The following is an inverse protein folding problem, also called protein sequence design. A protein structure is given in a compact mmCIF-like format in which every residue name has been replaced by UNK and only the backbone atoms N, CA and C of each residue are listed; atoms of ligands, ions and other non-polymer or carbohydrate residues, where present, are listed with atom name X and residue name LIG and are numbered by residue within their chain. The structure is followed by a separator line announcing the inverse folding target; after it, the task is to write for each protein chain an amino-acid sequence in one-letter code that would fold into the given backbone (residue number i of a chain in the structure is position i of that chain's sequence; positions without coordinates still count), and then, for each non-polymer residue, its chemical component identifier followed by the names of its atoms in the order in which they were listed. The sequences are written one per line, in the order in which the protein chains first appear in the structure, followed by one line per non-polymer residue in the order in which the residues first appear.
data_IF_325797872202
#
_entry.id   IF_325797872202
#
_cell.length_a   1.000
_cell.length_b   1.000
_cell.length_c   1.000
_cell.angle_alpha   90.00
_cell.angle_beta   90.00
_cell.angle_gamma   90.00
#
_symmetry.space_group_name_H-M   'P 1'
#
loop_
_entity.id
_entity.type
_entity.pdbx_description
1 polymer ?
#
# COMPACT_ATOMS: atom_id res chain seq x y z
N UNK A 1 0.32 11.83 -4.24
CA UNK A 1 1.76 10.52 -3.63
C UNK A 1 1.01 9.22 -3.95
N UNK A 2 1.92 8.40 -4.53
CA UNK A 2 1.61 6.80 -5.07
C UNK A 2 2.00 6.43 -3.86
N UNK A 3 1.78 5.47 -3.33
CA UNK A 3 2.47 4.25 -2.74
C UNK A 3 2.42 2.70 -3.12
N UNK A 4 3.41 2.49 -2.84
CA UNK A 4 3.28 1.27 -3.65
C UNK A 4 3.41 -0.29 -2.44
N UNK A 5 2.42 -0.89 -2.13
CA UNK A 5 2.70 -2.17 -1.19
C UNK A 5 3.15 -3.49 -2.26
N UNK A 6 2.92 -3.59 -3.09
CA UNK A 6 3.71 -4.97 -3.71
C UNK A 6 4.91 -5.49 -3.32
N UNK A 7 4.74 -6.86 -3.14
CA UNK A 7 6.26 -7.32 -3.21
C UNK A 7 7.44 -6.66 -4.00
N UNK A 8 7.33 -6.55 -5.03
CA UNK A 8 7.83 -5.96 -6.54
C UNK A 8 8.24 -4.45 -6.37
N UNK A 9 9.55 -4.11 -6.90
CA UNK A 9 9.57 -3.04 -6.98
C UNK A 9 8.56 -1.58 -7.57
N UNK A 10 7.86 -0.67 -7.59
CA UNK A 10 7.82 -0.32 -8.53
C UNK A 10 7.98 0.45 -10.05
N UNK A 11 8.75 0.07 -10.60
CA UNK A 11 9.48 0.42 -11.27
C UNK A 11 9.46 1.19 -12.63
N UNK A 12 8.51 0.43 -13.08
CA UNK A 12 7.76 1.63 -14.23
C UNK A 12 7.08 3.24 -13.85
N UNK A 13 6.21 2.95 -12.61
CA UNK A 13 5.78 4.22 -11.92
C UNK A 13 6.74 5.37 -11.82
N UNK A 14 7.84 4.88 -10.74
CA UNK A 14 9.14 5.21 -10.21
C UNK A 14 9.72 6.02 -11.21
N UNK A 15 9.94 5.48 -12.23
CA UNK A 15 10.87 5.72 -14.05
C UNK A 15 9.56 6.85 -14.10
N UNK A 16 8.29 7.18 -14.12
CA UNK A 16 7.70 7.63 -15.28
C UNK A 16 7.73 9.34 -14.77
N UNK A 17 8.33 9.37 -13.14
CA UNK A 17 8.17 10.30 -12.25
C UNK A 17 9.72 10.85 -12.18
N UNK A 18 10.58 9.68 -11.76
CA UNK A 18 11.99 10.15 -11.54
C UNK A 18 12.44 11.61 -12.22
N UNK A 19 12.40 12.66 -11.84
CA UNK A 19 12.67 13.73 -12.55
C UNK A 19 14.25 14.66 -11.48
N UNK A 20 15.50 14.38 -12.16
CA UNK A 20 16.82 14.79 -11.57
C UNK A 20 17.19 15.93 -11.72
N UNK A 21 16.10 16.93 -12.44
CA UNK A 21 15.95 18.04 -13.45
C UNK A 21 14.86 19.17 -13.23
N UNK A 22 14.32 20.28 -11.48
CA UNK A 22 14.46 21.42 -12.26
C UNK A 22 14.25 22.43 -10.79
N UNK A 23 15.27 22.62 -10.32
CA UNK A 23 15.05 23.53 -9.05
C UNK A 23 14.50 24.95 -8.90
N UNK A 24 13.63 24.88 -9.95
CA UNK A 24 12.67 25.69 -10.21
C UNK A 24 10.79 25.30 -9.90
N UNK A 25 10.90 24.08 -9.87
CA UNK A 25 9.04 23.50 -9.80
C UNK A 25 8.87 22.72 -8.81
N UNK A 26 7.97 22.92 -8.09
CA UNK A 26 7.83 21.89 -6.62
C UNK A 26 6.95 20.73 -7.29
N UNK A 27 7.30 20.01 -7.10
CA UNK A 27 6.99 18.01 -7.59
C UNK A 27 5.93 18.35 -7.79
N UNK A 28 4.98 17.54 -8.36
CA UNK A 28 3.54 17.31 -8.02
C UNK A 28 3.61 15.80 -7.73
N UNK A 29 4.04 14.75 -8.14
CA UNK A 29 4.19 13.76 -7.58
C UNK A 29 5.22 13.18 -7.09
N UNK A 30 5.48 12.41 -5.66
CA UNK A 30 5.87 11.60 -4.95
C UNK A 30 5.70 10.07 -5.02
N UNK A 31 6.64 9.08 -5.87
CA UNK A 31 6.63 7.55 -5.46
C UNK A 31 7.08 7.24 -4.43
N UNK A 32 6.27 6.21 -3.40
CA UNK A 32 7.02 5.43 -2.35
C UNK A 32 6.83 4.42 -2.55
N UNK A 33 7.83 3.31 -2.66
CA UNK A 33 7.50 1.49 -2.98
C UNK A 33 7.91 1.13 -1.59
N UNK A 34 7.63 0.02 -0.69
CA UNK A 34 8.06 -0.72 0.03
C UNK A 34 8.07 -1.98 -0.65
N UNK A 35 8.94 -2.69 -0.61
CA UNK A 35 8.97 -3.79 -1.22
C UNK A 35 10.49 -4.62 -0.98
N UNK A 36 10.18 -6.43 -1.80
CA UNK A 36 11.69 -6.97 -1.66
C UNK A 36 12.50 -6.77 -2.59
N UNK A 37 13.77 -6.64 -2.40
CA UNK A 37 14.93 -6.23 -3.01
C UNK A 37 15.85 -7.59 -2.81
N UNK A 38 16.91 -8.01 -3.82
CA UNK A 38 17.53 -9.14 -3.54
C UNK A 38 18.35 -9.15 -5.18
N UNK A 39 19.56 -9.43 -5.02
CA UNK A 39 20.12 -9.96 -6.25
C UNK A 39 19.49 -11.44 -7.15
N UNK A 40 18.99 -10.30 -8.29
CA UNK A 40 18.21 -11.85 -9.13
C UNK A 40 16.58 -11.46 -9.24
N UNK A 41 16.35 -10.85 -8.52
CA UNK A 41 14.70 -10.44 -7.70
C UNK A 41 14.05 -9.51 -8.94
N UNK A 42 12.62 -9.56 -9.60
CA UNK A 42 12.46 -8.68 -10.00
C UNK A 42 12.08 -7.97 -9.32
N UNK A 43 11.87 -6.60 -10.14
CA UNK A 43 12.45 -5.97 -11.39
C UNK A 43 14.17 -5.73 -10.71
N UNK A 44 15.05 -5.57 -12.15
CA UNK A 44 16.44 -5.90 -11.70
C UNK A 44 16.85 -3.74 -12.19
N UNK A 45 16.44 -2.76 -11.03
CA UNK A 45 16.64 -1.59 -11.13
C UNK A 45 17.61 -1.16 -10.09
N UNK A 46 18.13 -0.50 -10.57
CA UNK A 46 19.60 0.96 -9.48
C UNK A 46 18.83 1.15 -8.51
N UNK A 47 17.40 1.36 -8.70
CA UNK A 47 16.40 2.42 -7.37
C UNK A 47 15.65 1.36 -6.92
N UNK A 48 15.97 0.27 -6.89
CA UNK A 48 15.19 -0.51 -5.75
C UNK A 48 16.21 -0.84 -4.80
N UNK A 49 17.20 -0.43 -4.42
CA UNK A 49 18.02 -0.28 -3.34
C UNK A 49 17.55 0.85 -2.42
N UNK A 50 17.84 0.49 -0.99
CA UNK A 50 17.26 2.00 -0.22
C UNK A 50 17.59 2.88 -0.46
N UNK A 51 16.43 4.59 -0.76
CA UNK A 51 17.13 5.18 -0.92
C UNK A 51 18.12 6.09 -0.17
N UNK A 52 19.56 7.04 -0.97
CA UNK A 52 20.45 7.32 -0.74
C UNK A 52 20.59 8.81 -0.66
N UNK A 53 20.12 9.66 0.11
CA UNK A 53 20.29 11.12 0.13
C UNK A 53 21.65 11.46 0.07
N UNK A 54 22.80 10.65 -0.43
CA UNK A 54 24.17 11.05 -0.63
C UNK A 54 24.76 11.03 -1.83
N UNK A 55 23.52 9.99 -2.96
CA UNK A 55 23.63 9.80 -3.95
C UNK A 55 23.33 11.03 -5.01
N UNK A 56 24.89 11.44 -5.64
CA UNK A 56 24.37 12.60 -7.18
C UNK A 56 22.89 11.72 -7.88
N UNK A 57 22.51 10.60 -7.55
CA UNK A 57 21.31 10.60 -8.73
C UNK A 57 20.12 10.73 -7.61
N UNK A 58 20.07 10.86 -6.70
CA UNK A 58 19.24 11.20 -5.29
C UNK A 58 18.07 12.34 -6.08
N UNK A 59 16.61 11.70 -6.05
CA UNK A 59 15.68 12.05 -6.58
C UNK A 59 14.72 12.15 -5.11
N UNK A 60 14.19 13.12 -4.34
CA UNK A 60 13.87 13.06 -2.79
C UNK A 60 12.27 12.67 -3.49
N UNK A 61 11.53 12.56 -4.41
CA UNK A 61 10.39 12.14 -4.71
C UNK A 61 10.19 11.33 -5.38
N UNK A 62 11.42 10.16 -5.60
CA UNK A 62 11.43 8.85 -6.15
C UNK A 62 11.73 7.90 -4.66
N UNK A 63 10.74 6.96 -4.34
CA UNK A 63 11.29 6.89 -2.75
C UNK A 63 11.15 4.92 -3.21
N UNK A 64 12.12 4.86 -2.49
CA UNK A 64 12.40 3.17 -2.43
C UNK A 64 12.70 2.60 -0.70
N UNK A 65 12.11 1.67 -0.49
CA UNK A 65 12.23 0.94 0.78
C UNK A 65 12.53 -0.63 0.93
N UNK A 66 13.16 -1.20 0.43
CA UNK A 66 13.54 -2.30 0.50
C UNK A 66 13.24 -3.38 1.88
N UNK A 67 12.87 -4.43 2.06
CA UNK A 67 12.74 -5.29 2.86
C UNK A 67 13.28 -6.88 2.71
N UNK A 68 14.02 -7.31 3.56
CA UNK A 68 14.16 -8.78 3.51
C UNK A 68 13.09 -9.51 3.89
N UNK A 69 13.48 -10.55 3.72
CA UNK A 69 12.84 -12.43 3.42
C UNK A 69 12.38 -12.33 4.71
N UNK A 70 10.99 -12.69 4.49
CA UNK A 70 10.11 -12.97 5.73
C UNK A 70 9.69 -11.58 6.82
N UNK A 71 9.47 -10.59 5.77
CA UNK A 71 8.61 -9.12 6.14
C UNK A 71 7.82 -9.68 6.86
N UNK A 72 7.20 -9.29 8.11
CA UNK A 72 6.19 -9.83 9.19
C UNK A 72 5.34 -8.32 9.21
N UNK A 73 4.52 -8.80 9.92
CA UNK A 73 3.21 -7.25 10.47
C UNK A 73 4.52 -6.54 11.35
N UNK A 74 5.28 -7.38 12.40
CA UNK A 74 5.99 -6.70 13.04
C UNK A 74 6.94 -5.41 12.38
N UNK A 75 7.52 -5.86 11.25
CA UNK A 75 8.44 -4.81 10.01
C UNK A 75 7.68 -4.24 9.56
N UNK A 76 5.94 -4.12 9.17
CA UNK A 76 5.64 -3.11 8.63
C UNK A 76 5.06 -2.39 9.72
N UNK A 77 4.74 -2.95 11.06
CA UNK A 77 4.34 -1.81 12.25
C UNK A 77 5.78 -1.15 12.31
N UNK A 78 7.02 -1.34 12.22
CA UNK A 78 8.34 -0.54 12.90
C UNK A 78 8.78 0.40 11.31
N UNK A 79 8.05 -0.23 10.50
CA UNK A 79 7.86 0.94 9.19
C UNK A 79 7.20 1.75 8.81
N UNK A 80 5.86 1.54 9.16
CA UNK A 80 4.91 2.45 9.33
C UNK A 80 5.31 4.00 9.69
N UNK A 81 5.63 4.51 10.13
CA UNK A 81 6.33 5.95 10.78
C UNK A 81 7.35 6.53 10.12
N UNK A 82 7.69 6.01 9.02
CA UNK A 82 8.38 6.02 8.19
C UNK A 82 7.59 6.88 7.11
N UNK A 83 6.86 6.12 6.32
CA UNK A 83 5.45 6.07 5.75
C UNK A 83 5.29 6.95 5.69
N UNK A 84 3.99 7.26 7.54
CA UNK A 84 3.59 8.01 7.43
C UNK A 84 4.08 9.78 8.02
N UNK A 85 5.88 9.63 8.09
CA UNK A 85 6.42 10.97 8.25
C UNK A 85 6.43 11.53 6.94
N UNK A 86 7.15 10.94 5.73
CA UNK A 86 7.03 10.93 4.28
C UNK A 86 5.58 11.71 3.62
N UNK A 87 4.97 10.90 3.95
CA UNK A 87 3.34 11.44 3.61
C UNK A 87 3.12 12.98 4.19
N UNK A 88 3.39 13.31 5.57
CA UNK A 88 2.99 14.70 6.33
C UNK A 88 4.11 15.53 6.06
N UNK A 89 5.04 15.16 5.23
CA UNK A 89 6.36 15.75 5.01
C UNK A 89 5.92 16.61 3.36
N UNK A 90 5.43 15.31 2.30
CA UNK A 90 4.86 15.48 1.32
C UNK A 90 3.40 16.62 1.40
N UNK A 91 2.66 16.38 1.58
CA UNK A 91 1.21 16.97 1.93
C UNK A 91 0.37 16.58 0.72
N UNK A 92 0.17 15.45 0.31
CA UNK A 92 -0.54 15.06 -0.75
C UNK A 92 -1.68 15.58 -0.17
N UNK A 93 -2.58 15.84 -1.49
CA UNK A 93 -4.19 16.01 -2.02
C UNK A 93 -4.56 14.67 -2.35
N UNK A 94 -4.19 13.91 -3.30
CA UNK A 94 -4.17 12.45 -3.76
C UNK A 94 -3.39 12.11 -3.45
N UNK A 95 -3.94 10.32 -2.78
CA UNK A 95 -3.05 9.40 -2.42
C UNK A 95 -3.75 8.22 -3.86
N UNK A 96 -2.67 7.57 -4.25
CA UNK A 96 -2.58 5.84 -5.38
C UNK A 96 -2.04 5.18 -4.38
N UNK A 97 -2.74 3.65 -4.10
CA UNK A 97 -2.38 3.36 -3.55
C UNK A 97 -2.23 1.93 -4.27
N UNK A 98 -1.06 1.52 -4.70
CA UNK A 98 -1.01 -0.35 -5.20
C UNK A 98 -0.71 -1.23 -3.71
N UNK A 99 -1.67 -1.83 -4.23
CA UNK A 99 -2.50 -2.97 -2.77
C UNK A 99 -1.73 -4.25 -3.29
N UNK A 100 -0.85 -4.23 -3.84
CA UNK A 100 -0.47 -5.71 -4.27
C UNK A 100 -0.47 -6.52 -2.72
N UNK A 101 -1.29 -7.35 -3.20
CA UNK A 101 -0.98 -9.08 -2.11
C UNK A 101 -0.15 -10.57 -2.55
N UNK A 102 0.83 -10.17 -3.19
CA UNK A 102 1.88 -11.05 -3.44
C UNK A 102 2.96 -11.17 -2.44
N UNK A 103 2.99 -10.10 -1.28
CA UNK A 103 3.61 -9.94 0.08
C UNK A 103 3.03 -11.23 1.08
N UNK A 104 1.71 -11.24 0.88
CA UNK A 104 0.99 -12.37 1.68
C UNK A 104 1.20 -13.56 2.20
N UNK A 105 1.40 -14.19 3.52
CA UNK A 105 1.54 -15.25 3.73
C UNK A 105 0.72 -16.37 3.13
N UNK A 106 1.44 -17.47 2.22
CA UNK A 106 1.36 -18.15 1.27
C UNK A 106 1.21 -17.36 0.12
N UNK A 107 1.56 -16.62 -0.27
CA UNK A 107 1.43 -16.59 -1.88
C UNK A 107 2.58 -17.27 -2.62
N UNK A 108 3.02 -17.64 -3.95
CA UNK A 108 3.64 -18.57 -4.48
C UNK A 108 5.14 -17.93 -4.38
N UNK A 109 5.35 -16.74 -4.58
CA UNK A 109 6.50 -16.17 -4.22
C UNK A 109 7.07 -16.19 -2.82
N UNK A 110 6.56 -16.68 -1.97
CA UNK A 110 6.79 -17.35 -0.79
C UNK A 110 7.71 -16.40 0.50
N UNK A 111 8.02 -15.10 -0.08
CA UNK A 111 9.20 -14.20 0.06
C UNK A 111 9.09 -13.25 1.40
N UNK A 112 8.10 -12.78 1.49
CA UNK A 112 7.42 -12.11 3.24
C UNK A 112 5.81 -13.04 3.94
N UNK A 113 6.13 -12.48 4.51
CA UNK A 113 5.40 -12.79 5.63
C UNK A 113 4.12 -12.32 6.33
N UNK A 114 3.84 -11.38 5.52
CA UNK A 114 2.38 -10.13 6.16
C UNK A 114 1.22 -11.42 6.18
N UNK A 115 0.49 -10.80 6.68
CA UNK A 115 -1.26 -11.10 6.95
C UNK A 115 -2.11 -10.19 7.01
N UNK A 116 -3.61 -10.63 6.77
CA UNK A 116 -4.78 -9.35 6.41
C UNK A 116 -4.85 -8.92 7.86
N UNK A 117 -4.85 -9.68 8.85
CA UNK A 117 -5.63 -10.07 10.23
C UNK A 117 -5.40 -8.42 10.49
N UNK A 118 -6.01 -8.75 12.27
CA UNK A 118 -6.20 -7.74 12.95
C UNK A 118 -5.28 -6.93 13.78
N UNK A 119 -4.27 -6.15 13.78
CA UNK A 119 -3.37 -5.54 14.51
C UNK A 119 -2.35 -4.49 13.88
N UNK A 120 -1.31 -3.55 14.95
CA UNK A 120 -0.39 -2.82 14.10
C UNK A 120 0.18 -3.42 13.10
N UNK A 121 0.46 -2.86 11.82
CA UNK A 121 1.35 -3.49 10.41
C UNK A 121 0.61 -4.60 9.81
N UNK A 122 -0.62 -5.14 10.26
CA UNK A 122 -1.22 -5.70 9.69
C UNK A 122 -1.16 -4.89 7.88
N UNK A 123 -1.85 -5.83 7.01
CA UNK A 123 -2.63 -5.57 5.72
C UNK A 123 -3.48 -4.67 5.96
N UNK A 124 -4.51 -5.04 6.41
CA UNK A 124 -5.85 -4.20 6.54
C UNK A 124 -5.51 -3.01 7.34
N UNK A 125 -4.78 -3.29 8.11
CA UNK A 125 -4.68 -2.08 8.82
C UNK A 125 -4.27 -0.85 8.52
N UNK A 126 -2.96 -1.29 7.85
CA UNK A 126 -2.23 -0.41 6.33
C UNK A 126 -3.78 0.70 5.97
N UNK A 127 -4.23 -0.11 5.59
CA UNK A 127 -5.48 0.12 4.40
C UNK A 127 -6.56 0.98 4.90
N UNK A 128 -6.47 0.67 6.21
CA UNK A 128 -7.48 1.50 7.33
C UNK A 128 -6.86 2.65 7.44
N UNK A 129 -5.81 2.86 7.73
CA UNK A 129 -4.57 3.76 8.39
C UNK A 129 -4.23 5.27 7.21
N UNK A 130 -4.35 4.47 5.99
CA UNK A 130 -4.51 5.45 5.29
C UNK A 130 -5.58 5.91 4.11
N UNK A 131 -6.76 5.19 4.55
CA UNK A 131 -7.85 5.55 4.43
C UNK A 131 -8.38 6.64 5.35
N UNK A 132 -7.67 6.62 6.47
CA UNK A 132 -8.10 7.97 7.49
C UNK A 132 -7.06 9.12 7.27
N UNK A 133 -6.36 9.18 6.45
CA UNK A 133 -5.40 10.07 6.23
C UNK A 133 -6.06 11.47 5.23
N UNK A 134 -7.11 11.54 5.15
CA UNK A 134 -8.15 12.62 4.72
C UNK A 134 -7.64 13.25 3.53
N UNK A 135 -6.99 12.51 2.73
CA UNK A 135 -6.70 12.61 1.22
C UNK A 135 -7.48 12.24 0.47
N UNK A 136 -8.28 12.19 -0.84
CA UNK A 136 -8.55 11.30 -1.71
C UNK A 136 -7.69 10.57 -2.14
N UNK A 137 -8.24 8.95 -2.04
CA UNK A 137 -7.59 7.72 -2.35
C UNK A 137 -8.30 6.83 -3.31
N UNK A 138 -7.60 6.60 -3.78
CA UNK A 138 -7.29 5.39 -5.14
C UNK A 138 -6.76 3.98 -4.38
N UNK A 139 -7.18 3.31 -4.33
CA UNK A 139 -6.67 1.88 -4.25
C UNK A 139 -6.85 0.96 -5.45
N UNK A 140 -5.99 0.99 -6.04
CA UNK A 140 -5.40 -0.29 -7.07
C UNK A 140 -4.98 -1.65 -6.49
N UNK A 141 -4.55 -2.64 -7.32
CA UNK A 141 -4.54 -4.09 -6.77
C UNK A 141 -2.61 -4.23 -7.66
N UNK A 142 -2.28 -5.06 -7.98
CA UNK A 142 -1.08 -5.62 -8.50
C UNK A 142 -0.80 -7.60 -8.39
N UNK A 143 0.49 -7.49 -8.44
CA UNK A 143 0.46 -9.06 -8.45
C UNK A 143 0.72 -9.13 -10.01
N UNK A 144 1.69 -9.82 -10.68
CA UNK A 144 2.31 -10.52 -12.01
C UNK A 144 0.85 -11.12 -12.54
N UNK A 145 0.38 -11.85 -13.72
CA UNK A 145 -0.31 -11.93 -14.59
C UNK A 145 -2.45 -12.04 -13.71
N UNK A 146 -2.77 -11.36 -14.91
CA UNK A 146 -4.23 -10.98 -14.66
C UNK A 146 -4.86 -11.34 -16.15
N UNK A 147 -6.32 -12.55 -16.16
CA UNK A 147 -7.26 -12.10 -16.38
C UNK A 147 -8.16 -11.84 -15.56
N UNK A 148 -8.39 -10.94 -15.34
CA UNK A 148 -9.59 -10.20 -13.79
C UNK A 148 -10.70 -9.09 -14.52
N UNK A 149 -11.89 -9.81 -14.56
CA UNK A 149 -12.79 -8.68 -15.24
C UNK A 149 -13.02 -7.80 -14.38
N UNK A 150 -13.27 -6.83 -14.70
CA UNK A 150 -13.23 -5.20 -13.95
C UNK A 150 -14.31 -5.28 -13.28
N UNK A 151 -14.61 -5.77 -12.13
CA UNK A 151 -15.34 -5.33 -11.07
C UNK A 151 -15.63 -3.60 -10.47
N UNK A 152 -16.91 -3.17 -11.54
CA UNK A 152 -16.65 -1.73 -11.20
C UNK A 152 -17.53 -1.37 -10.19
N UNK A 153 -17.08 -0.83 -8.64
CA UNK A 153 -18.26 -0.94 -7.94
C UNK A 153 -18.07 0.85 -7.85
N UNK A 154 -18.57 1.37 -8.85
CA UNK A 154 -19.06 2.84 -9.03
C UNK A 154 -19.72 3.00 -7.64
N UNK A 155 -18.85 3.51 -6.80
CA UNK A 155 -19.44 4.76 -5.53
C UNK A 155 -19.49 5.76 -5.56
N UNK A 156 -19.21 6.53 -5.65
CA UNK A 156 -19.60 8.26 -5.69
C UNK A 156 -18.06 8.58 -4.74
N UNK A 157 -17.38 8.23 -4.62
CA UNK A 157 -15.98 8.04 -4.08
C UNK A 157 -15.18 7.41 -4.89
N UNK A 158 -14.39 7.94 -5.53
CA UNK A 158 -13.63 7.36 -7.05
C UNK A 158 -12.61 6.31 -6.51
N UNK A 159 -13.42 4.86 -6.41
CA UNK A 159 -12.51 4.00 -5.88
C UNK A 159 -12.77 2.77 -6.89
N UNK A 160 -11.60 2.89 -8.01
CA UNK A 160 -11.35 1.75 -8.45
C UNK A 160 -11.01 0.66 -8.16
N UNK A 161 -11.09 -0.71 -8.59
CA UNK A 161 -10.77 -1.93 -7.86
C UNK A 161 -10.15 -2.96 -8.83
N UNK A 162 -9.19 -3.19 -9.44
CA UNK A 162 -8.11 -3.59 -10.19
C UNK A 162 -6.79 -4.54 -9.59
N UNK A 163 -6.60 -5.76 -9.50
CA UNK A 163 -6.13 -6.81 -8.78
C UNK A 163 -5.84 -7.81 -9.24
N UNK A 164 -4.78 -8.60 -8.95
CA UNK A 164 -4.41 -10.23 -10.48
C UNK A 164 -4.09 -10.93 -9.11
N UNK A 165 -4.03 -12.58 -9.75
CA UNK A 165 -3.76 -13.92 -9.50
C UNK A 165 -5.67 -14.26 -9.02
N UNK A 166 -5.50 -16.00 -9.72
CA UNK A 166 -6.17 -16.53 -9.19
C UNK A 166 -6.22 -17.19 -8.02
N UNK A 167 -5.78 -17.14 -6.80
CA UNK A 167 -5.82 -16.81 -5.08
C UNK A 167 -6.78 -16.49 -4.33
N UNK A 168 -7.38 -17.36 -3.48
CA UNK A 168 -8.22 -17.28 -2.52
C UNK A 168 -8.12 -16.23 -2.00
N UNK A 169 -6.45 -16.02 -1.55
CA UNK A 169 -6.26 -15.17 -0.59
C UNK A 169 -6.39 -13.68 -1.43
N UNK A 170 -5.99 -13.47 -2.49
CA UNK A 170 -6.30 -12.52 -3.01
C UNK A 170 -7.69 -11.64 -3.01
N UNK A 171 -8.69 -13.02 -3.18
CA UNK A 171 -9.87 -12.36 -2.87
C UNK A 171 -10.37 -12.16 -1.60
N UNK A 172 -9.65 -12.91 -0.53
CA UNK A 172 -9.93 -12.55 0.84
C UNK A 172 -9.51 -11.15 1.17
N UNK A 173 -8.23 -10.98 0.66
CA UNK A 173 -7.72 -9.29 1.32
C UNK A 173 -8.40 -7.85 0.38
N UNK A 174 -8.94 -8.50 -1.07
CA UNK A 174 -9.58 -7.70 -1.67
C UNK A 174 -11.25 -6.99 -1.22
N UNK A 175 -11.53 -8.20 -0.88
CA UNK A 175 -12.87 -7.99 -0.35
C UNK A 175 -12.66 -7.63 1.28
N UNK A 176 -11.70 -7.80 2.03
CA UNK A 176 -11.43 -7.21 3.39
C UNK A 176 -11.35 -5.48 2.95
N UNK A 177 -10.64 -5.07 1.82
CA UNK A 177 -10.44 -3.73 1.84
C UNK A 177 -11.39 -2.75 1.23
N UNK A 178 -12.40 -3.76 0.61
CA UNK A 178 -13.70 -2.58 -0.15
C UNK A 178 -14.33 -2.61 1.32
N UNK A 179 -14.31 -3.76 1.92
CA UNK A 179 -15.01 -3.25 3.20
C UNK A 179 -14.74 -1.91 4.11
N UNK A 180 -13.16 -1.98 4.31
CA UNK A 180 -12.90 -1.07 5.10
C UNK A 180 -13.18 0.48 4.40
N UNK A 181 -12.80 0.10 2.74
CA UNK A 181 -13.25 1.90 2.80
C UNK A 181 -14.58 2.51 2.41
N UNK A 182 -15.65 1.14 2.06
CA UNK A 182 -17.13 1.26 2.29
C UNK A 182 -17.09 2.35 3.53
N UNK A 183 -16.97 1.62 4.60
CA UNK A 183 -17.15 2.20 6.07
C UNK A 183 -16.31 3.37 6.02
N UNK A 184 -15.48 3.81 5.30
CA UNK A 184 -15.01 5.22 5.44
C UNK A 184 -15.79 6.29 4.75
N UNK A 185 -16.30 5.81 3.52
CA UNK A 185 -17.32 6.84 2.60
C UNK A 185 -18.90 6.74 3.02
N UNK A 186 -18.99 6.42 4.34
CA UNK A 186 -20.40 6.47 4.95
C UNK A 186 -19.90 8.26 5.59
N UNK A 187 -18.87 8.77 6.30
CA UNK A 187 -18.63 9.76 7.16
C UNK A 187 -18.87 11.08 6.70
N UNK A 188 -18.25 11.07 4.61
CA UNK A 188 -18.32 11.75 4.19
C UNK A 188 -19.64 12.39 3.44
N UNK A 189 -20.64 11.49 3.75
CA UNK A 189 -21.93 11.85 2.81
C UNK A 189 -23.18 12.77 3.48
N UNK A 190 -22.99 13.62 4.61
CA UNK A 190 -23.73 15.03 5.13
C UNK A 190 -24.21 15.33 4.40
N UNK A 191 -24.05 15.68 2.97
CA UNK A 191 -24.56 17.02 2.56
C UNK A 191 -25.03 16.65 1.01
N UNK A 192 -26.57 17.25 1.00
CA UNK A 192 -27.01 16.91 -0.41
C UNK A 192 -27.51 16.00 -1.25
N UNK A 193 -28.79 15.18 -0.38
CA UNK A 193 -30.19 15.14 -1.43
C UNK A 193 -29.67 14.81 -2.98
N UNK A 194 -29.59 13.39 -2.96
CA UNK A 194 -30.19 12.13 -4.03
C UNK A 194 -29.95 10.37 -3.97
N UNK A 195 -30.43 10.04 -3.41
CA UNK A 195 -30.67 8.19 -3.33
C UNK A 195 -29.70 7.90 -4.12
N UNK A 196 -29.11 6.78 -3.83
CA UNK A 196 -28.48 5.85 -4.47
C UNK A 196 -28.27 4.94 -3.35
N UNK A 197 -29.51 4.32 -2.88
CA UNK A 197 -29.52 3.22 -1.52
C UNK A 197 -29.15 1.98 -2.35
N UNK A 198 -27.84 1.45 -2.92
CA UNK A 198 -27.67 0.08 -2.73
C UNK A 198 -26.04 -0.57 -2.01
N UNK A 199 -25.60 0.50 -1.67
CA UNK A 199 -24.87 -0.17 -0.30
C UNK A 199 -25.15 -0.23 0.78
N UNK A 200 -25.36 -1.57 1.15
CA UNK A 200 -25.55 -1.63 2.88
C UNK A 200 -24.43 -1.23 3.38
N UNK A 201 -24.99 0.31 4.42
CA UNK A 201 -23.87 1.09 5.38
C UNK A 201 -23.16 -0.10 5.92
N UNK A 202 -21.64 -0.41 5.85
CA UNK A 202 -21.23 -0.87 6.94
C UNK A 202 -20.58 -0.46 7.97
N UNK A 203 -20.91 -0.27 9.20
CA UNK A 203 -20.88 0.26 10.48
C UNK A 203 -19.58 0.25 10.54
N UNK A 204 -18.84 -1.23 10.56
CA UNK A 204 -17.44 -1.51 10.56
C UNK A 204 -17.03 -2.78 9.44
N UNK A 205 -15.64 -2.56 9.00
CA UNK A 205 -15.16 -3.18 8.20
C UNK A 205 -15.81 -4.76 8.23
N UNK A 206 -15.83 -6.18 7.02
CA UNK A 206 -16.50 -7.12 7.79
C UNK A 206 -15.36 -7.71 8.61
N UNK A 207 -15.93 -8.60 9.54
CA UNK A 207 -14.85 -9.47 10.71
C UNK A 207 -13.83 -10.43 9.70
N UNK A 208 -12.73 -10.52 10.04
CA UNK A 208 -11.59 -11.51 9.49
C UNK A 208 -12.63 -12.60 9.56
N UNK A 209 -13.09 -13.20 10.97
CA UNK A 209 -13.53 -14.67 10.80
C UNK A 209 -15.10 -14.68 10.36
N UNK A 210 -15.29 -13.62 9.27
CA UNK A 210 -16.35 -14.26 8.62
C UNK A 210 -16.43 -15.12 7.81
N UNK A 211 -17.32 -16.06 7.95
CA UNK A 211 -17.75 -17.10 6.59
C UNK A 211 -17.50 -16.78 5.01
N UNK A 212 -16.73 -17.20 4.36
CA UNK A 212 -16.97 -16.98 2.80
C UNK A 212 -18.36 -17.64 2.42
N UNK A 213 -19.30 -16.63 1.96
CA UNK A 213 -20.17 -16.92 0.98
C UNK A 213 -20.88 -18.49 0.03
N UNK A 214 -21.41 -18.83 -0.34
CA UNK A 214 -21.81 -20.13 -1.00
C UNK A 214 -21.22 -19.53 -2.70
N UNK A 215 -20.47 -19.44 -3.33
CA UNK A 215 -20.53 -19.05 -4.26
C UNK A 215 -19.62 -20.40 -5.76
N UNK A 216 -19.22 -20.61 -6.77
CA UNK A 216 -18.51 -21.47 -7.45
C UNK A 216 -17.30 -21.94 -7.09
N UNK A 217 -16.88 -21.06 -6.73
CA UNK A 217 -15.03 -20.65 -6.45
C UNK A 217 -15.53 -21.41 -4.76
N UNK A 218 -15.74 -21.33 -3.90
CA UNK A 218 -16.15 -21.51 -2.31
C UNK A 218 -14.99 -23.05 -2.03
N UNK A 219 -15.07 -24.10 -2.71
CA UNK A 219 -14.15 -25.10 -2.51
C UNK A 219 -12.53 -24.15 -2.39
N UNK A 220 -12.24 -23.05 -2.71
CA UNK A 220 -11.25 -22.84 -3.41
C UNK A 220 -10.31 -22.19 -1.74
N UNK A 221 -11.40 -22.10 -0.79
CA UNK A 221 -10.99 -21.23 0.66
C UNK A 221 -10.56 -22.22 1.42
N UNK A 222 -10.90 -23.41 1.34
CA UNK A 222 -10.45 -24.26 2.38
C UNK A 222 -8.73 -23.99 2.81
N UNK A 223 -8.68 -24.97 3.90
CA UNK A 223 -9.45 -25.60 5.10
C UNK A 223 -10.10 -24.88 6.12
N UNK A 224 -9.99 -23.34 6.06
CA UNK A 224 -10.55 -22.50 7.11
C UNK A 224 -11.92 -21.71 6.71
N UNK A 225 -12.41 -21.61 4.88
CA UNK A 225 -13.22 -20.90 4.90
C UNK A 225 -13.75 -19.82 5.02
N UNK A 226 -13.00 -19.19 5.93
CA UNK A 226 -13.34 -17.43 6.43
C UNK A 226 -12.37 -16.81 5.81
N UNK A 227 -12.58 -15.37 5.92
CA UNK A 227 -11.94 -14.24 5.27
C UNK A 227 -10.55 -13.76 6.07
N UNK A 228 -9.75 -14.53 6.67
CA UNK A 228 -8.32 -14.34 7.60
C UNK A 228 -7.91 -14.50 6.40
N UNK A 229 -6.49 -14.16 6.22
CA UNK A 229 -5.26 -14.59 5.87
C UNK A 229 -4.00 -14.41 6.93
N UNK A 230 -3.99 -15.57 7.73
CA UNK A 230 -2.83 -15.70 9.05
C UNK A 230 -1.57 -15.49 8.24
N UNK A 231 -0.54 -14.92 9.32
CA UNK A 231 0.83 -15.40 8.89
C UNK A 231 1.28 -16.51 9.28
N UNK A 232 2.08 -17.47 8.45
CA UNK A 232 2.70 -18.07 8.54
C UNK A 232 3.80 -18.55 9.42
N UNK A 233 5.21 -19.41 9.02
CA UNK A 233 6.49 -19.29 10.52
C UNK A 233 7.31 -18.87 9.80
N UNK A 234 7.65 -18.13 8.30
CA UNK A 234 8.78 -17.68 7.97
C UNK A 234 9.53 -16.87 9.04
N UNK A 235 10.65 -17.06 9.32
CA UNK A 235 11.67 -16.29 9.75
C UNK A 235 11.82 -15.09 9.20
N UNK A 236 11.91 -13.71 9.80
CA UNK A 236 12.11 -12.52 9.64
C UNK A 236 13.44 -12.09 9.52
N UNK A 237 13.84 -11.65 8.72
CA UNK A 237 15.36 -11.08 8.14
C UNK A 237 15.48 -9.52 8.11
N UNK A 238 14.70 -9.00 8.41
CA UNK A 238 14.38 -7.76 8.65
C UNK A 238 15.34 -6.77 10.16
N UNK A 239 16.67 -7.15 10.34
CA UNK A 239 17.01 -6.79 11.38
C UNK A 239 16.85 -5.37 12.18
N UNK A 240 16.63 -5.52 13.28
CA UNK A 240 16.31 -3.99 14.05
C UNK A 240 17.28 -2.88 13.58
N UNK A 241 18.61 -3.35 13.17
CA UNK A 241 19.79 -1.93 12.86
C UNK A 241 19.34 -1.93 11.61
N UNK A 242 18.77 -2.46 10.94
CA UNK A 242 18.36 -2.50 9.26
C UNK A 242 17.27 -1.39 9.54
N UNK A 243 16.15 -1.80 10.12
CA UNK A 243 15.24 -1.20 10.40
C UNK A 243 15.64 0.52 10.91
N UNK A 244 16.33 0.34 11.96
CA UNK A 244 16.62 1.58 12.52
C UNK A 244 17.55 2.72 11.66
N UNK A 245 18.55 2.19 10.71
CA UNK A 245 19.32 2.59 9.81
C UNK A 245 18.19 3.08 8.14
N UNK A 246 17.26 2.63 8.06
CA UNK A 246 16.30 2.61 6.97
C UNK A 246 15.49 4.25 7.66
N UNK A 247 15.20 4.31 8.88
CA UNK A 247 14.26 5.20 9.57
C UNK A 247 15.17 6.58 9.84
N UNK A 248 16.58 6.57 10.27
CA UNK A 248 17.49 7.79 10.15
C UNK A 248 17.87 8.18 8.58
N UNK A 249 17.44 7.39 7.50
CA UNK A 249 18.07 7.44 6.30
C UNK A 249 16.45 8.33 5.42
N UNK A 250 15.19 8.13 6.04
CA UNK A 250 13.94 8.87 5.83
C UNK A 250 13.82 9.65 6.54
N UNK A 251 14.56 10.10 7.77
CA UNK A 251 14.26 11.08 8.40
C UNK A 251 14.99 12.64 8.20
N UNK A 252 16.46 12.08 7.25
CA UNK A 252 16.86 13.32 6.86
C UNK A 252 16.03 13.69 5.04
N UNK A 253 15.67 12.94 4.43
CA UNK A 253 14.76 12.30 3.20
C UNK A 253 13.59 13.27 3.67
N UNK A 254 13.07 13.47 4.66
CA UNK A 254 11.86 14.30 5.02
C UNK A 254 11.88 15.70 5.35
N UNK A 255 12.95 15.89 5.85
CA UNK A 255 13.43 17.14 5.97
C UNK A 255 13.99 17.73 4.55
N UNK A 256 14.56 17.38 3.51
CA UNK A 256 14.42 17.51 2.06
C UNK A 256 13.25 17.78 1.63
N UNK A 257 12.37 16.82 1.68
CA UNK A 257 10.83 17.14 0.58
C UNK A 257 10.35 18.05 1.49
N UNK A 258 10.17 18.18 2.77
CA UNK A 258 9.85 19.62 3.30
C UNK A 258 10.06 21.01 3.17
N UNK A 259 11.61 20.99 2.54
CA UNK A 259 12.39 21.90 2.49
C UNK A 259 11.91 22.48 0.92
N UNK A 260 11.63 21.14 -0.21
CA UNK A 260 11.23 21.21 -1.44
C UNK A 260 9.85 21.66 -1.56
N UNK A 261 9.05 21.29 -0.77
CA UNK A 261 7.59 21.46 -0.66
C UNK A 261 6.98 22.94 -0.57
N UNK A 262 8.29 23.51 0.64
CA UNK A 262 7.71 24.66 0.52
C UNK A 262 6.87 24.70 2.21
N UNK A 263 6.46 26.00 2.86
CA UNK A 263 5.34 26.44 3.63
C UNK A 263 3.82 26.23 2.83
N UNK A 264 2.82 25.83 3.29
CA UNK A 264 1.37 26.71 2.98
C UNK A 264 1.20 27.72 2.55
N UNK A 265 1.93 28.47 2.56
CA UNK A 265 1.85 29.83 2.76
C UNK A 265 2.09 30.34 1.35
N UNK A 266 3.04 30.00 0.99
CA UNK A 266 3.75 29.24 -0.69
C UNK A 266 2.99 28.83 -1.80
N UNK A 267 1.82 28.74 -1.93
CA UNK A 267 1.06 27.43 -2.59
C UNK A 267 -0.41 28.18 -3.02
N UNK A 268 -0.76 29.22 -1.80
CA UNK A 268 -1.79 30.14 -2.71
C UNK A 268 -1.59 31.22 -3.16
#
# INVERSE_FOLDING_TARGET
MYLDLDLHFSDGVSQAFHSISSASSSPQVLTFSVHHAAPGFFPISEHSGLSDPSSPSFDPFVLSLPLERGASNATFARVWPIIDRVKNAFRPDYVVVQCGVDGLAGDPYATWNWSLGAGDGNLGWYIDNICRWGCKTLLLGGGEELNVELILLSVKADIEVIGGYNSPNVARAWTYFTSIAVKQSSICMRSTTLMVRMVAQLDHPLSLEADIPDHSAFPLYAPSFILDVPPGNTQDQNTAEYLQHAENVFAQITETIRDRVGTPEARA
#
